data_IF_730223507122
#
_entry.id   IF_730223507122
#
_cell.length_a   1.000
_cell.length_b   1.000
_cell.length_c   1.000
_cell.angle_alpha   90.00
_cell.angle_beta   90.00
_cell.angle_gamma   90.00
#
_symmetry.space_group_name_H-M   'P 1'
#
loop_
_entity.id
_entity.type
_entity.pdbx_description
1 polymer ?
#
# COMPACT_ATOMS: atom_id res chain seq x y z
N UNK A 1 -18.57 74.27 21.56
CA UNK A 1 -19.72 74.99 21.52
C UNK A 1 -20.16 74.32 20.28
N UNK A 2 -21.89 74.21 20.38
CA UNK A 2 -23.14 73.98 19.56
C UNK A 2 -22.72 73.93 18.31
N UNK A 3 -23.58 73.81 17.13
CA UNK A 3 -24.61 72.39 17.32
C UNK A 3 -25.06 71.80 15.69
N UNK A 4 -25.64 71.07 15.17
CA UNK A 4 -27.00 70.41 15.16
C UNK A 4 -27.15 69.18 15.02
N UNK A 5 -27.76 68.21 15.31
CA UNK A 5 -28.37 66.98 14.54
C UNK A 5 -30.03 66.90 13.07
N UNK A 6 -29.34 66.33 12.28
CA UNK A 6 -30.37 65.68 11.53
C UNK A 6 -30.40 64.42 11.72
N UNK A 7 -31.95 64.18 12.33
CA UNK A 7 -32.27 62.49 12.36
C UNK A 7 -32.79 61.83 11.32
N UNK A 8 -32.40 60.96 10.85
CA UNK A 8 -33.11 60.05 10.33
C UNK A 8 -33.07 58.76 10.20
N UNK A 9 -34.39 58.70 10.51
CA UNK A 9 -34.80 56.55 11.24
C UNK A 9 -34.33 55.73 9.91
N UNK A 10 -33.23 55.23 9.82
CA UNK A 10 -33.26 54.06 9.02
C UNK A 10 -33.33 53.02 9.49
N UNK A 11 -34.58 52.17 9.42
CA UNK A 11 -34.72 50.57 9.30
C UNK A 11 -34.20 50.31 9.13
N UNK A 12 -33.36 49.19 9.56
CA UNK A 12 -32.31 48.73 8.59
C UNK A 12 -32.77 46.78 9.41
N UNK A 13 -33.43 45.85 8.20
CA UNK A 13 -33.23 44.76 8.85
C UNK A 13 -32.24 44.01 8.79
N UNK A 14 -32.16 43.50 9.71
CA UNK A 14 -31.05 42.56 10.53
C UNK A 14 -31.28 41.04 9.93
N UNK A 15 -30.84 41.17 8.78
CA UNK A 15 -30.21 39.75 8.08
C UNK A 15 -29.58 38.61 8.73
N UNK A 16 -29.96 37.75 9.43
CA UNK A 16 -29.99 36.49 10.66
C UNK A 16 -28.81 35.53 9.70
N UNK A 17 -27.77 35.81 9.51
CA UNK A 17 -27.54 34.47 8.54
C UNK A 17 -27.03 33.78 9.50
N UNK A 18 -27.98 32.43 9.49
CA UNK A 18 -27.86 30.99 9.96
C UNK A 18 -26.55 30.61 9.52
N UNK A 19 -25.56 30.22 10.67
CA UNK A 19 -24.29 28.98 10.04
C UNK A 19 -25.18 27.60 9.55
N UNK A 20 -25.05 27.71 8.76
CA UNK A 20 -25.22 25.97 8.16
C UNK A 20 -24.15 25.17 8.90
N UNK A 21 -24.68 24.76 9.86
CA UNK A 21 -24.31 23.26 10.69
C UNK A 21 -24.14 22.14 9.47
N UNK A 22 -23.18 21.62 8.93
CA UNK A 22 -22.93 20.71 7.90
C UNK A 22 -23.35 19.36 8.98
N UNK A 23 -24.34 18.80 9.38
CA UNK A 23 -24.85 17.71 9.53
C UNK A 23 -24.11 16.45 8.19
N UNK A 24 -22.89 15.61 9.10
CA UNK A 24 -22.65 14.91 8.08
C UNK A 24 -23.65 13.90 8.55
N UNK A 25 -24.84 13.93 7.60
CA UNK A 25 -25.68 12.56 7.63
C UNK A 25 -24.35 11.09 7.12
N UNK A 26 -24.62 9.99 8.57
CA UNK A 26 -24.46 8.93 8.67
C UNK A 26 -24.74 8.48 7.73
N UNK A 27 -24.12 7.38 6.96
CA UNK A 27 -24.60 6.78 5.91
C UNK A 27 -25.07 5.72 6.86
N UNK A 28 -26.43 5.42 6.05
CA UNK A 28 -27.13 4.06 6.79
C UNK A 28 -26.29 2.88 7.05
N UNK A 29 -26.18 2.37 8.45
CA UNK A 29 -25.31 1.01 8.28
C UNK A 29 -26.67 0.01 7.96
N UNK A 30 -25.79 -0.67 6.84
CA UNK A 30 -26.75 -1.84 6.28
C UNK A 30 -27.07 -2.90 7.67
N UNK A 31 -28.16 -3.00 7.64
CA UNK A 31 -28.30 -4.04 8.76
C UNK A 31 -27.97 -5.36 8.09
N UNK A 32 -27.64 -6.09 9.46
CA UNK A 32 -26.78 -7.47 9.69
C UNK A 32 -27.37 -9.00 9.06
N UNK A 33 -27.30 -9.45 7.80
CA UNK A 33 -28.01 -10.34 7.46
C UNK A 33 -28.30 -11.33 8.70
N UNK A 34 -29.75 -12.16 9.30
CA UNK A 34 -29.86 -12.53 10.20
C UNK A 34 -29.44 -14.04 10.23
N UNK A 35 -28.36 -14.52 9.29
CA UNK A 35 -27.84 -15.59 8.95
C UNK A 35 -26.63 -15.65 9.68
N UNK A 36 -26.14 -14.53 9.45
CA UNK A 36 -24.76 -14.15 10.59
C UNK A 36 -24.78 -13.05 11.86
N UNK A 37 -25.93 -12.80 12.18
CA UNK A 37 -26.34 -11.87 13.20
C UNK A 37 -25.97 -12.66 14.71
N UNK A 38 -25.65 -13.96 15.07
CA UNK A 38 -25.19 -14.25 16.12
C UNK A 38 -23.83 -14.08 16.29
N UNK A 39 -23.07 -14.54 15.12
CA UNK A 39 -21.43 -14.73 15.24
C UNK A 39 -20.90 -13.13 15.43
N UNK A 40 -21.73 -11.95 14.51
CA UNK A 40 -21.26 -10.87 14.37
C UNK A 40 -21.42 -9.86 15.71
N UNK A 41 -23.02 -10.36 16.71
CA UNK A 41 -23.10 -10.07 17.92
C UNK A 41 -22.01 -10.56 19.04
N UNK A 42 -21.16 -11.70 18.98
CA UNK A 42 -20.20 -12.05 19.32
C UNK A 42 -18.52 -11.05 19.15
N UNK A 43 -18.83 -10.23 18.33
CA UNK A 43 -17.51 -9.19 17.76
C UNK A 43 -17.09 -8.48 19.24
N UNK A 44 -16.37 -8.44 19.81
CA UNK A 44 -16.26 -7.39 21.50
C UNK A 44 -15.15 -6.55 20.64
N UNK A 45 -15.02 -5.18 21.14
CA UNK A 45 -13.79 -4.77 21.52
C UNK A 45 -12.65 -5.22 22.27
N UNK A 46 -13.55 -5.97 23.49
CA UNK A 46 -12.66 -6.17 24.26
C UNK A 46 -11.51 -7.50 23.23
N UNK A 47 -11.73 -8.59 22.61
CA UNK A 47 -11.59 -9.79 22.23
C UNK A 47 -10.85 -8.81 21.32
N UNK A 48 -10.91 -8.17 20.30
CA UNK A 48 -10.00 -7.56 19.43
C UNK A 48 -8.95 -7.17 19.68
N UNK A 49 -8.89 -6.66 21.06
CA UNK A 49 -7.51 -5.73 21.52
C UNK A 49 -6.86 -6.81 22.29
N UNK A 50 -7.56 -7.56 22.69
CA UNK A 50 -6.73 -8.94 23.78
C UNK A 50 -5.73 -9.73 22.29
N UNK A 51 -6.31 -10.17 21.48
CA UNK A 51 -5.78 -10.79 20.36
C UNK A 51 -4.86 -10.19 19.47
N UNK A 52 -5.10 -8.72 19.75
CA UNK A 52 -4.05 -7.69 19.09
C UNK A 52 -2.82 -7.36 19.65
N UNK A 53 -3.31 -7.53 20.86
CA UNK A 53 -1.98 -7.20 21.89
C UNK A 53 -1.14 -8.35 22.07
N UNK A 54 -2.05 -9.73 21.75
CA UNK A 54 -0.62 -10.51 21.99
C UNK A 54 -0.25 -10.66 20.62
N UNK A 55 -0.78 -10.52 19.32
CA UNK A 55 -0.06 -10.71 18.70
C UNK A 55 1.05 -9.31 18.49
N UNK A 56 0.91 -8.86 18.81
CA UNK A 56 1.99 -7.19 18.34
C UNK A 56 2.84 -7.46 19.62
N UNK A 57 2.71 -8.42 20.63
CA UNK A 57 3.73 -8.47 21.80
C UNK A 57 5.36 -8.48 21.31
N UNK A 58 5.60 -8.04 22.59
CA UNK A 58 7.14 -8.14 22.71
C UNK A 58 7.93 -9.72 22.34
N UNK A 59 7.41 -10.84 22.88
CA UNK A 59 7.44 -12.17 22.65
C UNK A 59 7.67 -12.61 21.28
N UNK A 60 6.59 -11.59 20.35
CA UNK A 60 6.48 -12.11 19.40
C UNK A 60 7.67 -11.74 18.53
N UNK A 61 8.25 -10.77 18.96
CA UNK A 61 9.63 -10.26 18.18
C UNK A 61 9.38 -9.64 16.62
N UNK A 62 7.86 -10.00 16.19
CA UNK A 62 7.74 -9.31 14.39
C UNK A 62 7.00 -10.54 14.02
N UNK A 63 6.45 -10.77 13.17
CA UNK A 63 5.88 -12.05 12.31
C UNK A 63 6.07 -11.89 11.03
N UNK A 64 7.38 -11.52 10.38
CA UNK A 64 8.03 -12.02 9.52
C UNK A 64 7.94 -13.48 8.99
N UNK A 65 7.72 -14.16 7.83
CA UNK A 65 7.88 -15.81 7.63
C UNK A 65 9.03 -16.22 7.82
N UNK A 66 9.46 -17.36 8.69
CA UNK A 66 10.00 -18.37 8.48
C UNK A 66 11.08 -17.47 10.22
N UNK A 67 10.23 -16.79 10.48
CA UNK A 67 10.65 -16.04 11.66
C UNK A 67 9.94 -16.76 13.17
N UNK A 68 10.87 -17.17 14.38
CA UNK A 68 9.75 -17.55 15.85
C UNK A 68 8.47 -16.93 15.77
N UNK A 69 8.13 -15.44 15.87
CA UNK A 69 6.50 -15.06 16.11
C UNK A 69 6.00 -15.28 14.69
N UNK A 70 6.42 -15.84 13.48
CA UNK A 70 5.50 -16.44 12.53
C UNK A 70 5.14 -17.49 13.12
N UNK A 71 6.42 -18.78 13.55
CA UNK A 71 5.72 -19.76 14.14
C UNK A 71 4.66 -19.96 15.46
N UNK A 72 4.74 -18.68 16.22
CA UNK A 72 3.82 -18.84 17.31
C UNK A 72 2.48 -18.16 17.16
N UNK A 73 2.56 -17.15 15.80
CA UNK A 73 1.33 -16.40 15.26
C UNK A 73 0.77 -17.95 14.65
N UNK A 74 1.20 -18.57 13.58
CA UNK A 74 0.29 -19.78 13.08
C UNK A 74 0.02 -20.31 14.15
N UNK A 75 0.35 -21.18 15.30
CA UNK A 75 -0.36 -21.78 16.32
C UNK A 75 -1.23 -21.61 16.70
N UNK A 76 -0.89 -19.99 16.94
CA UNK A 76 -2.61 -19.36 18.06
C UNK A 76 -3.50 -19.25 17.14
N UNK A 77 -2.73 -18.96 15.81
CA UNK A 77 -4.26 -18.70 14.98
C UNK A 77 -4.88 -20.32 14.55
N UNK A 78 -4.63 -21.48 14.51
CA UNK A 78 -4.83 -22.60 14.75
C UNK A 78 -5.70 -23.08 15.71
N UNK A 79 -5.31 -22.60 16.92
CA UNK A 79 -5.68 -22.39 18.29
C UNK A 79 -7.66 -21.83 18.16
N UNK A 80 -7.17 -20.82 17.59
CA UNK A 80 -8.81 -20.20 17.66
C UNK A 80 -9.44 -20.58 16.80
N UNK A 81 -8.56 -21.12 15.42
CA UNK A 81 -9.76 -21.83 14.33
C UNK A 81 -10.38 -22.94 15.31
N UNK A 82 -9.65 -24.10 16.65
CA UNK A 82 -9.92 -24.98 16.81
C UNK A 82 -11.12 -24.78 18.47
N UNK A 83 -10.87 -23.29 19.11
CA UNK A 83 -11.76 -22.88 19.84
C UNK A 83 -13.04 -22.54 19.46
N UNK A 84 -13.16 -21.96 17.79
CA UNK A 84 -13.96 -21.84 17.41
C UNK A 84 -15.08 -23.36 16.79
N UNK A 85 -14.50 -24.66 16.39
CA UNK A 85 -14.78 -25.40 16.40
C UNK A 85 -14.88 -25.90 15.23
N UNK A 86 -14.02 -24.93 14.31
CA UNK A 86 -14.14 -25.22 12.99
C UNK A 86 -13.13 -26.71 12.44
N UNK A 87 -13.57 -27.40 11.57
CA UNK A 87 -12.63 -28.65 11.18
C UNK A 87 -11.53 -28.25 10.28
N UNK A 88 -10.57 -29.01 10.65
CA UNK A 88 -9.02 -29.47 9.97
C UNK A 88 -9.36 -29.47 8.82
N UNK A 89 -8.73 -28.68 8.10
CA UNK A 89 -8.89 -28.75 6.71
C UNK A 89 -7.67 -29.42 5.77
N UNK A 90 -6.40 -30.11 6.03
CA UNK A 90 -6.02 -30.54 5.90
C UNK A 90 -5.12 -31.99 6.90
N UNK A 91 -5.96 -32.64 6.43
CA UNK A 91 -6.26 -34.02 7.04
C UNK A 91 -6.33 -33.95 8.60
N UNK A 92 -6.31 -33.75 9.62
CA UNK A 92 -6.23 -33.27 10.86
C UNK A 92 -5.42 -32.19 11.54
N UNK A 93 -4.78 -31.47 10.76
CA UNK A 93 -4.08 -30.41 10.63
C UNK A 93 -5.07 -28.79 10.32
N UNK A 94 -4.89 -28.03 10.77
CA UNK A 94 -5.27 -26.70 10.30
C UNK A 94 -4.28 -25.64 9.59
N UNK A 95 -2.85 -26.09 9.74
CA UNK A 95 -2.06 -25.92 9.11
C UNK A 95 -1.71 -26.45 7.52
N UNK A 96 -1.30 -25.62 6.77
CA UNK A 96 -0.96 -25.79 4.95
C UNK A 96 0.62 -26.19 5.06
N UNK A 97 1.38 -26.75 4.85
CA UNK A 97 3.11 -27.23 4.52
C UNK A 97 3.13 -25.73 3.12
N UNK A 98 3.47 -25.25 2.88
CA UNK A 98 3.81 -24.49 1.90
C UNK A 98 5.59 -24.52 2.00
N UNK A 99 6.15 -24.66 0.60
CA UNK A 99 7.41 -24.49 0.30
C UNK A 99 7.68 -23.00 -0.39
N UNK A 100 8.82 -22.78 0.74
CA UNK A 100 9.21 -21.22 0.68
C UNK A 100 10.43 -21.53 0.53
N UNK A 101 11.18 -20.25 -0.55
CA UNK A 101 12.54 -20.11 -0.35
C UNK A 101 13.08 -18.80 -0.01
N UNK A 102 13.47 -19.10 1.17
CA UNK A 102 14.59 -17.56 1.61
C UNK A 102 15.59 -17.37 0.85
N UNK A 103 15.47 -15.70 0.84
CA UNK A 103 16.87 -15.57 0.32
C UNK A 103 17.23 -14.12 0.86
N UNK A 104 18.51 -13.74 1.52
CA UNK A 104 18.59 -11.99 1.79
C UNK A 104 19.92 -11.97 1.29
N UNK A 105 19.50 -10.72 1.16
CA UNK A 105 20.26 -9.49 0.44
C UNK A 105 22.06 -10.12 1.10
N UNK A 106 23.17 -9.73 0.69
CA UNK A 106 24.08 -9.20 1.19
C UNK A 106 24.35 -8.29 1.42
N UNK A 107 24.11 -7.25 2.66
CA UNK A 107 24.06 -5.93 2.92
C UNK A 107 26.16 -5.09 2.71
N UNK A 108 27.21 -6.15 3.23
CA UNK A 108 27.97 -6.28 2.64
C UNK A 108 28.74 -6.12 1.05
N UNK A 109 28.51 -7.07 0.27
CA UNK A 109 28.38 -6.93 -0.94
C UNK A 109 27.40 -6.64 -2.20
N UNK A 110 26.12 -5.78 -1.10
CA UNK A 110 25.09 -5.59 -2.07
C UNK A 110 25.26 -3.94 -2.29
N UNK A 111 25.64 -3.07 -3.30
CA UNK A 111 25.55 -2.00 -4.13
C UNK A 111 24.77 -1.14 -5.18
N UNK A 112 24.70 -0.45 -5.75
CA UNK A 112 24.64 0.43 -6.69
C UNK A 112 25.68 1.46 -7.19
N UNK A 113 26.11 1.05 -8.44
CA UNK A 113 27.22 1.83 -9.19
C UNK A 113 26.76 2.87 -9.94
N UNK A 114 26.64 3.81 -9.99
CA UNK A 114 25.97 5.00 -11.44
C UNK A 114 26.85 6.00 -11.85
N UNK A 115 28.01 5.67 -12.70
CA UNK A 115 28.52 6.04 -13.76
C UNK A 115 28.18 7.47 -14.88
N UNK A 116 28.47 8.60 -14.95
CA UNK A 116 28.67 9.48 -15.44
C UNK A 116 29.86 9.80 -16.08
N UNK A 117 30.01 11.30 -17.23
CA UNK A 117 31.06 11.76 -17.44
C UNK A 117 31.82 12.72 -16.64
N UNK A 118 31.12 12.48 -15.83
CA UNK A 118 31.40 13.93 -14.34
C UNK A 118 31.87 12.89 -13.29
N UNK A 119 31.88 11.68 -13.23
CA UNK A 119 32.45 11.03 -11.76
C UNK A 119 31.44 9.41 -11.74
N UNK A 120 32.01 8.93 -10.62
CA UNK A 120 31.19 7.92 -10.56
C UNK A 120 29.96 8.47 -8.56
N UNK A 121 29.11 7.66 -8.59
CA UNK A 121 28.00 7.66 -7.43
C UNK A 121 27.83 6.02 -6.95
N UNK A 122 28.57 5.93 -5.63
CA UNK A 122 28.11 4.80 -5.01
C UNK A 122 26.74 4.65 -4.06
N UNK A 123 26.03 3.49 -4.13
CA UNK A 123 24.92 4.01 -3.38
C UNK A 123 24.85 2.14 -2.32
N UNK A 124 25.19 2.70 -1.33
CA UNK A 124 25.42 1.67 -0.26
C UNK A 124 24.28 0.70 -0.14
N UNK A 125 23.94 -0.41 0.61
CA UNK A 125 23.11 -1.50 1.29
C UNK A 125 22.04 -0.57 2.29
N UNK A 126 22.18 0.21 2.41
CA UNK A 126 21.63 1.17 3.09
C UNK A 126 20.61 2.45 2.38
N UNK A 127 21.19 2.75 1.29
CA UNK A 127 20.90 3.81 0.74
C UNK A 127 19.73 2.92 -0.86
N UNK A 128 19.16 1.64 -0.27
CA UNK A 128 18.80 1.21 -1.45
C UNK A 128 17.82 0.06 -1.12
N UNK A 129 16.86 -0.29 -1.70
CA UNK A 129 16.21 -1.55 -1.89
C UNK A 129 16.00 -2.43 -2.72
N UNK A 130 15.97 -3.88 -2.65
CA UNK A 130 15.83 -4.71 -3.10
C UNK A 130 16.39 -6.20 -2.90
N UNK A 131 16.12 -7.17 -3.70
CA UNK A 131 16.78 -8.50 -3.37
C UNK A 131 16.35 -9.24 -4.86
N UNK A 132 17.55 -10.16 -5.53
CA UNK A 132 17.36 -11.01 -6.35
C UNK A 132 17.32 -12.54 -5.87
N UNK A 133 16.93 -13.79 -6.35
CA UNK A 133 16.98 -14.86 -5.35
C UNK A 133 18.11 -15.45 -6.08
N UNK A 134 19.23 -14.97 -6.81
CA UNK A 134 20.91 -15.08 -6.78
C UNK A 134 21.14 -13.69 -7.37
N UNK A 135 22.49 -14.19 -6.61
CA UNK A 135 23.39 -13.12 -7.39
C UNK A 135 23.59 -12.88 -8.46
N UNK A 136 23.71 -10.88 -9.09
CA UNK A 136 23.41 -10.11 -10.08
C UNK A 136 24.82 -9.39 -9.57
N UNK A 137 25.28 -9.36 -10.84
CA UNK A 137 26.74 -8.43 -11.14
C UNK A 137 26.29 -8.39 -12.57
N UNK A 138 25.87 -6.69 -12.96
CA UNK A 138 25.60 -6.51 -14.16
C UNK A 138 26.00 -5.06 -14.19
N UNK A 139 26.73 -4.51 -15.37
CA UNK A 139 27.31 -3.15 -15.69
C UNK A 139 26.34 -3.07 -16.85
N UNK A 140 25.60 -2.32 -17.26
CA UNK A 140 24.95 -1.68 -18.28
C UNK A 140 24.50 -0.40 -18.88
N UNK A 141 24.81 0.17 -19.87
CA UNK A 141 23.79 1.40 -20.47
C UNK A 141 22.23 1.40 -19.36
N UNK A 142 22.31 2.37 -18.98
CA UNK A 142 20.66 2.91 -17.76
C UNK A 142 20.15 3.70 -18.87
N UNK A 143 18.85 3.42 -19.26
CA UNK A 143 17.58 4.38 -20.15
C UNK A 143 16.54 4.83 -18.79
N UNK A 144 15.92 5.83 -19.10
CA UNK A 144 14.82 5.97 -18.60
C UNK A 144 13.59 5.59 -18.95
N UNK A 145 12.61 5.03 -18.51
CA UNK A 145 11.61 4.68 -18.93
C UNK A 145 10.04 5.03 -18.53
N UNK A 146 9.86 6.63 -17.64
CA UNK A 146 8.91 6.87 -17.16
C UNK A 146 8.40 6.30 -15.71
N UNK A 147 7.25 5.61 -15.96
CA UNK A 147 6.36 4.60 -14.83
C UNK A 147 6.82 3.13 -15.02
N UNK A 148 7.15 2.86 -16.65
CA UNK A 148 7.67 1.72 -17.07
C UNK A 148 6.38 0.86 -17.36
N UNK A 149 5.13 1.92 -17.72
CA UNK A 149 3.68 0.95 -17.89
C UNK A 149 3.55 1.37 -19.66
N UNK A 150 3.04 -0.41 -19.71
CA UNK A 150 3.08 -0.23 -20.74
C UNK A 150 1.14 -1.07 -21.06
N UNK A 151 0.31 -0.63 -21.38
CA UNK A 151 -0.97 0.09 -21.19
C UNK A 151 -1.82 0.37 -22.79
N UNK A 152 -1.91 -0.73 -23.69
CA UNK A 152 -2.43 -0.15 -25.14
C UNK A 152 -3.82 -0.21 -25.19
N UNK A 153 -4.34 -0.75 -23.89
CA UNK A 153 -5.87 -0.75 -23.53
C UNK A 153 -6.11 0.76 -23.25
N UNK A 154 -5.42 1.83 -22.73
CA UNK A 154 -5.07 2.83 -22.12
C UNK A 154 -5.10 3.79 -23.46
N UNK A 155 -4.09 3.73 -24.28
CA UNK A 155 -3.26 4.11 -25.42
C UNK A 155 -2.14 4.93 -24.71
N UNK A 156 -1.61 4.56 -23.56
CA UNK A 156 -0.29 4.96 -22.78
C UNK A 156 0.87 3.47 -23.59
N UNK A 157 1.73 4.14 -23.08
CA UNK A 157 3.09 3.21 -23.28
C UNK A 157 4.20 3.95 -23.08
N UNK A 158 5.11 3.93 -21.89
CA UNK A 158 6.38 4.30 -21.34
C UNK A 158 7.30 3.63 -21.99
N UNK A 159 7.27 3.07 -23.03
CA UNK A 159 8.19 2.09 -23.63
C UNK A 159 8.48 2.65 -24.84
N UNK A 160 7.68 2.92 -25.93
CA UNK A 160 7.34 3.74 -27.04
C UNK A 160 8.53 4.81 -27.33
N UNK A 161 9.07 3.57 -28.40
CA UNK A 161 10.31 4.95 -29.07
C UNK A 161 11.56 4.78 -28.32
N UNK A 162 11.89 3.74 -27.21
CA UNK A 162 12.57 3.71 -26.68
C UNK A 162 13.45 2.45 -26.55
N UNK A 163 14.99 2.09 -26.98
CA UNK A 163 15.30 0.75 -27.26
C UNK A 163 15.90 0.79 -25.88
N UNK A 164 15.33 -0.44 -24.82
CA UNK A 164 15.75 -1.00 -23.31
C UNK A 164 16.71 -2.43 -24.06
N UNK A 165 16.70 -2.70 -24.69
CA UNK A 165 17.20 -4.41 -24.83
C UNK A 165 19.28 -4.26 -24.41
N UNK A 166 19.52 -4.95 -23.66
CA UNK A 166 20.36 -4.99 -22.74
C UNK A 166 21.00 -3.77 -21.77
N UNK A 167 19.41 -3.35 -21.74
CA UNK A 167 20.19 -2.04 -20.58
C UNK A 167 19.41 -2.27 -19.62
N UNK A 168 19.92 -1.60 -18.58
CA UNK A 168 19.19 -1.16 -16.98
C UNK A 168 17.74 -0.35 -16.94
N UNK A 169 16.64 -0.17 -16.89
CA UNK A 169 15.91 0.22 -17.26
C UNK A 169 15.29 1.04 -15.44
N UNK A 170 15.48 2.20 -15.40
CA UNK A 170 15.39 2.91 -14.23
C UNK A 170 13.57 3.59 -14.77
N UNK A 171 12.55 3.20 -13.50
CA UNK A 171 11.37 4.04 -13.49
C UNK A 171 11.00 4.05 -12.32
N UNK A 172 10.10 5.02 -12.35
CA UNK A 172 9.53 5.53 -11.67
C UNK A 172 8.01 4.36 -10.35
N UNK A 173 8.22 4.70 -9.18
CA UNK A 173 7.08 3.99 -8.53
C UNK A 173 5.76 4.27 -8.89
N UNK A 174 4.90 3.85 -8.51
CA UNK A 174 3.32 4.07 -8.78
C UNK A 174 2.69 4.59 -11.01
N UNK A 175 2.07 5.34 -10.43
CA UNK A 175 1.54 5.75 -12.27
C UNK A 175 1.44 7.14 -12.58
N UNK A 176 1.24 7.39 -13.71
CA UNK A 176 1.67 9.20 -14.06
C UNK A 176 0.36 9.62 -13.95
N UNK A 177 0.09 10.81 -12.93
CA UNK A 177 -0.86 11.69 -13.09
C UNK A 177 -1.77 10.88 -11.81
N UNK A 178 -1.14 9.98 -10.75
CA UNK A 178 -1.94 9.66 -9.74
C UNK A 178 -2.54 10.44 -8.87
N UNK A 179 -2.28 12.48 -8.75
CA UNK A 179 -3.21 12.72 -7.82
C UNK A 179 -4.37 13.83 -8.75
N UNK A 180 -4.15 13.17 -10.51
CA UNK A 180 -4.60 14.11 -11.08
C UNK A 180 -6.59 12.72 -11.07
N UNK A 181 -7.63 13.53 -10.64
CA UNK A 181 -8.48 13.02 -10.94
C UNK A 181 -9.37 12.64 -12.50
N UNK A 182 -8.32 13.27 -13.35
CA UNK A 182 -9.11 13.38 -15.19
C UNK A 182 -7.62 12.23 -15.64
N UNK A 183 -7.01 11.68 -14.61
CA UNK A 183 -6.17 10.36 -15.06
C UNK A 183 -6.82 9.29 -16.36
N UNK A 184 -5.81 8.72 -16.89
CA UNK A 184 -6.29 7.95 -17.67
C UNK A 184 -6.18 6.61 -17.13
N UNK A 185 -5.35 6.54 -15.50
CA UNK A 185 -5.17 5.56 -14.84
C UNK A 185 -5.98 6.22 -13.71
N UNK A 186 -7.52 5.63 -13.79
CA UNK A 186 -8.30 5.59 -12.44
C UNK A 186 -8.52 6.60 -11.68
N UNK A 187 -7.75 7.70 -11.79
CA UNK A 187 -7.87 9.11 -11.94
C UNK A 187 -7.21 9.34 -10.20
N UNK A 188 -7.36 9.30 -9.43
CA UNK A 188 -6.97 9.32 -7.54
C UNK A 188 -6.53 7.41 -6.85
N UNK A 189 -7.23 6.64 -7.61
CA UNK A 189 -6.91 5.49 -7.02
C UNK A 189 -6.21 4.62 -7.82
N UNK A 190 -5.33 4.09 -7.23
CA UNK A 190 -4.13 2.99 -7.96
C UNK A 190 -4.43 2.16 -8.61
N UNK A 191 -4.20 1.82 -10.11
CA UNK A 191 -4.51 0.76 -11.01
C UNK A 191 -3.69 -0.57 -10.95
N UNK A 192 -3.81 -1.55 -11.63
CA UNK A 192 -2.73 -2.49 -11.83
C UNK A 192 -1.53 -2.31 -12.15
N UNK A 193 -1.23 -1.07 -12.67
CA UNK A 193 -0.41 -0.17 -13.35
C UNK A 193 0.78 0.19 -12.33
N UNK A 194 0.00 0.55 -11.54
CA UNK A 194 0.77 1.07 -10.31
C UNK A 194 1.76 0.04 -9.73
N UNK A 195 1.67 -1.11 -9.40
CA UNK A 195 2.61 -1.90 -9.21
C UNK A 195 3.53 -2.49 -10.31
N UNK A 196 5.23 -2.28 -9.42
CA UNK A 196 6.34 -2.95 -9.68
C UNK A 196 6.25 -4.32 -10.77
N UNK A 197 5.27 -4.97 -10.34
CA UNK A 197 4.97 -6.45 -10.75
C UNK A 197 4.42 -6.42 -12.25
N UNK A 198 4.00 -5.34 -12.44
CA UNK A 198 3.18 -5.38 -14.12
C UNK A 198 4.14 -4.64 -15.23
N UNK A 199 5.50 -3.68 -14.13
CA UNK A 199 5.81 -2.43 -15.41
C UNK A 199 7.36 -3.16 -16.08
N UNK A 200 7.49 -3.93 -16.28
CA UNK A 200 8.76 -5.09 -16.73
C UNK A 200 7.75 -6.78 -17.54
N UNK A 201 6.68 -6.04 -18.24
CA UNK A 201 6.53 -7.78 -18.91
C UNK A 201 7.31 -7.93 -19.45
N UNK A 202 6.94 -9.31 -18.67
CA UNK A 202 8.31 -10.59 -19.55
C UNK A 202 9.40 -10.21 -20.49
N UNK A 203 10.54 -9.16 -20.00
CA UNK A 203 11.89 -8.99 -20.98
C UNK A 203 12.86 -10.70 -20.81
N UNK A 204 11.78 -11.73 -20.32
CA UNK A 204 13.02 -13.13 -20.04
C UNK A 204 12.31 -14.50 -20.51
N UNK A 205 11.42 -14.06 -21.90
CA UNK A 205 11.53 -14.86 -22.87
C UNK A 205 12.50 -14.47 -23.93
#
# INVERSE_FOLDING_TARGET
MNARALRCCAVLPLLLSASGSGAQTARPTTAVPPRIAPGYRTISEGDLRADLTFLTSDPLQGRMSLENGDAVAIEWIASEFKKAGLKPAFGDSYIQPVPIVEYRADAAQSSIVVRRRGGEQKFAWADISGGFKRPVDITAPVVFAGFGVSAPELGYDDYAGIDVKGKIVLVFEHEPEETNPRSVFNGTGNTRHATNRVKAPELWT
#
